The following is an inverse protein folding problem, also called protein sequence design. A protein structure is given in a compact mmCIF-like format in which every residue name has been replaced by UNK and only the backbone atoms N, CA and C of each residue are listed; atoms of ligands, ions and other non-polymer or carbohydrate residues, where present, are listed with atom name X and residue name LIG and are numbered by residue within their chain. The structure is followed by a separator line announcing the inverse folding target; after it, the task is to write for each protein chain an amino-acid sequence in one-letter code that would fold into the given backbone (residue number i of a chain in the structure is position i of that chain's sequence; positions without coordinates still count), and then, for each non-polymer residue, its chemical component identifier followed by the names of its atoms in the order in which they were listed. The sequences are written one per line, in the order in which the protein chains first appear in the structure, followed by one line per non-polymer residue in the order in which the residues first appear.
data_IF_282712755154
#
_entry.id   IF_282712755154
#
_cell.length_a   1.000
_cell.length_b   1.000
_cell.length_c   1.000
_cell.angle_alpha   90.00
_cell.angle_beta   90.00
_cell.angle_gamma   90.00
#
_symmetry.space_group_name_H-M   'P 1'
#
loop_
_entity.id
_entity.type
_entity.pdbx_description
1 polymer ?
#
# COMPACT_ATOMS: atom_id res chain seq x y z
N UNK A 1 -0.10 5.67 -30.73
CA UNK A 1 0.45 5.07 -31.29
C UNK A 1 1.91 4.05 -31.06
N UNK A 2 1.40 3.11 -30.08
CA UNK A 2 3.45 2.10 -29.81
C UNK A 2 3.42 1.26 -30.92
N UNK A 3 4.51 1.60 -31.86
CA UNK A 3 4.74 0.74 -32.59
C UNK A 3 4.73 -0.72 -32.39
N UNK A 4 4.54 -1.74 -33.32
CA UNK A 4 4.30 -3.23 -32.95
C UNK A 4 6.15 -3.76 -32.21
N UNK A 5 6.89 -2.79 -32.80
CA UNK A 5 8.15 -3.16 -31.87
C UNK A 5 8.61 -2.58 -30.77
N UNK A 6 7.66 -1.58 -29.92
CA UNK A 6 7.99 -0.95 -29.28
C UNK A 6 6.77 -1.44 -27.94
N UNK A 7 6.15 -2.71 -28.18
CA UNK A 7 4.67 -2.71 -27.94
C UNK A 7 5.45 -3.73 -26.49
N UNK A 8 6.46 -4.38 -26.87
CA UNK A 8 6.88 -5.17 -26.16
C UNK A 8 7.67 -4.24 -24.42
N UNK A 9 8.16 -3.58 -25.02
CA UNK A 9 9.04 -1.89 -24.34
C UNK A 9 8.09 -1.79 -23.54
N UNK A 10 7.16 -0.85 -24.13
CA UNK A 10 5.86 -0.55 -23.12
C UNK A 10 5.30 -1.11 -22.41
N UNK A 11 5.28 -2.70 -22.44
CA UNK A 11 4.30 -3.76 -21.49
C UNK A 11 5.67 -3.88 -20.22
N UNK A 12 6.80 -3.66 -20.97
CA UNK A 12 7.92 -4.10 -19.90
C UNK A 12 7.90 -3.02 -18.77
N UNK A 13 7.88 -1.82 -18.76
CA UNK A 13 7.74 -0.51 -18.67
C UNK A 13 6.67 -0.41 -18.02
N UNK A 14 5.45 -1.25 -18.19
CA UNK A 14 4.15 -0.91 -17.18
C UNK A 14 4.23 -1.79 -15.93
N UNK A 15 4.67 -3.12 -16.41
CA UNK A 15 5.21 -3.85 -15.48
C UNK A 15 6.34 -3.34 -13.85
N UNK A 16 7.44 -2.26 -15.00
CA UNK A 16 8.29 -2.14 -13.80
C UNK A 16 7.67 -0.27 -12.84
N UNK A 17 7.07 0.25 -13.92
CA UNK A 17 6.01 0.97 -12.85
C UNK A 17 5.54 0.50 -11.85
N UNK A 18 4.35 -0.42 -12.46
CA UNK A 18 3.43 -1.08 -11.28
C UNK A 18 4.49 -1.99 -10.15
N UNK A 19 5.92 -2.96 -10.30
CA UNK A 19 6.22 -3.01 -9.24
C UNK A 19 6.87 -1.63 -8.09
N UNK A 20 7.46 -0.50 -8.89
CA UNK A 20 7.76 0.81 -7.65
C UNK A 20 6.45 1.07 -7.13
N UNK A 21 5.42 0.90 -7.44
CA UNK A 21 3.68 1.27 -7.26
C UNK A 21 3.76 0.64 -5.91
N UNK A 22 3.77 -0.86 -6.05
CA UNK A 22 3.89 -1.80 -4.59
C UNK A 22 4.76 -1.44 -3.65
N UNK A 23 6.18 -0.92 -3.52
CA UNK A 23 6.68 -0.63 -2.97
C UNK A 23 6.51 0.04 -2.53
N UNK A 24 6.30 1.14 -2.88
CA UNK A 24 6.01 2.62 -2.26
C UNK A 24 4.79 2.60 -1.52
N UNK A 25 3.71 1.88 -2.16
CA UNK A 25 2.38 1.66 -1.12
C UNK A 25 3.11 1.02 0.01
N UNK A 26 3.79 -0.11 -0.06
CA UNK A 26 4.23 -0.98 1.53
C UNK A 26 4.65 0.12 2.62
N UNK A 27 5.57 0.98 2.12
CA UNK A 27 6.01 1.83 2.30
C UNK A 27 5.52 2.82 3.62
N UNK A 28 4.18 3.68 2.51
CA UNK A 28 3.36 4.31 2.61
C UNK A 28 2.01 3.94 3.71
N UNK A 29 1.97 2.65 3.03
CA UNK A 29 1.25 2.46 4.88
C UNK A 29 1.57 1.86 6.03
N UNK A 30 2.54 1.48 5.92
CA UNK A 30 3.42 1.48 7.15
C UNK A 30 3.71 2.41 8.02
N UNK A 31 3.74 3.87 7.39
CA UNK A 31 4.24 5.13 7.90
C UNK A 31 2.25 5.77 8.18
N UNK A 32 1.97 5.69 7.54
CA UNK A 32 0.20 6.26 8.43
C UNK A 32 -0.31 5.36 9.24
N UNK A 33 0.22 3.88 9.21
CA UNK A 33 -0.35 3.06 10.26
C UNK A 33 0.70 3.35 11.67
N UNK A 34 1.49 3.89 11.88
CA UNK A 34 2.73 3.87 12.77
C UNK A 34 2.33 5.22 13.13
N UNK A 35 2.18 6.78 12.52
CA UNK A 35 1.33 7.82 13.28
C UNK A 35 0.62 7.53 13.52
N UNK A 36 -0.55 7.03 12.98
CA UNK A 36 -1.80 6.59 13.58
C UNK A 36 -1.88 5.78 14.95
N UNK A 37 -0.85 5.12 15.43
CA UNK A 37 -0.36 4.71 16.60
C UNK A 37 -0.05 5.48 17.65
N UNK A 38 1.01 6.05 17.04
CA UNK A 38 1.41 7.53 17.65
C UNK A 38 0.43 8.46 18.16
N UNK A 39 -0.66 8.22 17.90
CA UNK A 39 -1.64 9.04 18.15
C UNK A 39 -2.56 8.32 19.06
N UNK A 40 -2.45 7.09 19.42
CA UNK A 40 -2.95 6.19 20.38
C UNK A 40 -2.27 6.29 21.87
N UNK A 41 -1.16 6.70 21.77
CA UNK A 41 -0.15 6.74 22.65
C UNK A 41 -0.52 6.64 24.18
N UNK A 42 -1.46 8.68 23.77
CA UNK A 42 -2.16 8.61 25.55
C UNK A 42 -3.08 7.68 25.63
N UNK A 43 -3.91 7.36 25.06
CA UNK A 43 -5.13 6.18 25.07
C UNK A 43 -4.38 5.05 26.30
N UNK A 44 -3.27 4.16 25.38
CA UNK A 44 -2.34 3.35 26.31
C UNK A 44 -1.77 4.36 27.45
N UNK A 45 -1.06 4.74 27.37
CA UNK A 45 -0.63 5.66 28.89
C UNK A 45 -1.59 5.35 29.89
N UNK A 46 -3.02 6.07 29.32
CA UNK A 46 -4.06 6.32 30.09
C UNK A 46 -4.96 4.96 30.82
N UNK A 47 -4.62 4.08 30.10
CA UNK A 47 -4.70 2.57 30.27
C UNK A 47 -3.99 1.46 31.32
N UNK A 48 -2.56 2.28 31.79
CA UNK A 48 -1.89 1.53 32.76
C UNK A 48 -1.08 0.87 32.18
N UNK A 49 -0.62 0.25 30.40
CA UNK A 49 0.31 0.25 30.19
C UNK A 49 1.44 0.54 30.50
N UNK A 50 3.06 -0.16 30.63
CA UNK A 50 3.80 0.05 30.92
C UNK A 50 4.67 1.11 30.01
N UNK A 51 5.66 2.25 30.09
CA UNK A 51 6.18 2.97 29.34
C UNK A 51 6.78 1.96 28.09
N UNK A 52 7.69 1.18 28.39
CA UNK A 52 8.11 0.29 27.00
C UNK A 52 7.54 -0.37 26.13
N UNK A 53 6.43 -0.84 27.01
CA UNK A 53 5.26 -1.44 26.16
C UNK A 53 4.59 -0.55 24.96
N UNK A 54 4.49 0.97 25.58
CA UNK A 54 3.66 1.67 24.81
C UNK A 54 4.76 2.38 23.67
N UNK A 55 6.13 2.19 24.09
CA UNK A 55 6.91 2.65 22.96
C UNK A 55 7.30 2.12 21.75
N UNK A 56 7.12 0.47 22.22
CA UNK A 56 7.41 -1.08 21.79
C UNK A 56 5.90 -0.60 20.40
N UNK A 57 5.04 -0.30 21.04
CA UNK A 57 3.55 -0.73 20.46
C UNK A 57 3.27 0.61 19.29
N UNK A 58 3.87 1.80 19.93
CA UNK A 58 3.77 3.44 18.96
C UNK A 58 5.14 4.04 18.34
N UNK A 59 6.07 3.35 18.30
CA UNK A 59 7.36 3.86 18.02
C UNK A 59 7.88 3.35 16.50
N UNK A 60 8.40 3.21 16.03
CA UNK A 60 9.06 3.20 14.44
C UNK A 60 9.04 1.84 14.23
N UNK A 61 8.59 0.82 15.33
CA UNK A 61 8.72 -0.80 14.94
C UNK A 61 7.11 -1.13 15.40
N UNK A 62 6.18 -0.32 15.61
CA UNK A 62 4.82 -0.80 15.92
C UNK A 62 3.93 -1.25 15.47
N UNK A 63 4.51 -1.92 14.02
CA UNK A 63 3.66 -3.36 12.98
C UNK A 63 4.31 -4.29 13.35
N UNK A 64 5.89 -4.14 13.75
CA UNK A 64 6.34 -5.88 14.28
C UNK A 64 6.46 -6.19 15.62
N UNK A 65 5.58 -5.23 16.22
CA UNK A 65 5.35 -5.38 18.37
C UNK A 65 4.47 -6.06 18.47
N UNK A 66 3.68 -6.63 18.01
CA UNK A 66 2.62 -7.19 18.10
C UNK A 66 2.38 -8.42 19.12
N UNK A 67 3.86 -9.34 18.90
CA UNK A 67 3.64 -10.31 19.96
C UNK A 67 3.98 -9.77 21.21
N UNK A 68 4.20 -8.81 21.48
CA UNK A 68 3.88 -8.19 23.09
C UNK A 68 2.61 -8.34 23.88
N UNK A 69 1.74 -7.77 22.94
CA UNK A 69 0.11 -8.34 23.03
C UNK A 69 0.12 -9.40 23.47
N UNK A 70 0.65 -10.65 23.16
CA UNK A 70 0.75 -11.62 23.89
C UNK A 70 1.45 -12.03 25.59
N UNK A 71 2.15 -10.86 25.90
CA UNK A 71 2.52 -11.49 27.14
C UNK A 71 2.25 -10.12 27.94
N UNK A 72 1.24 -9.33 27.91
CA UNK A 72 -0.11 -9.02 28.29
C UNK A 72 -1.20 -9.97 28.76
N UNK A 73 -1.35 -10.46 30.57
CA UNK A 73 -2.48 -10.93 31.17
C UNK A 73 -3.24 -10.34 31.56
N UNK A 74 -3.64 -9.41 31.48
CA UNK A 74 -4.67 -8.41 31.67
C UNK A 74 -5.59 -8.39 30.54
N UNK A 75 -7.02 -8.78 30.37
CA UNK A 75 -8.10 -8.50 29.25
C UNK A 75 -8.64 -7.26 29.08
N UNK A 76 -8.44 -6.14 29.96
CA UNK A 76 -9.12 -4.75 29.68
C UNK A 76 -7.46 -4.21 28.97
N UNK A 77 -6.72 -4.45 29.30
CA UNK A 77 -5.36 -3.91 28.60
C UNK A 77 -4.85 -4.28 27.16
N UNK A 78 -5.17 -5.73 27.16
CA UNK A 78 -5.72 -6.18 25.63
C UNK A 78 -6.86 -5.80 24.57
N UNK A 79 -7.91 -5.16 25.62
CA UNK A 79 -8.94 -4.76 24.54
C UNK A 79 -8.47 -3.40 24.28
N UNK A 80 -7.59 -2.23 24.87
CA UNK A 80 -7.33 -1.42 24.57
C UNK A 80 -6.46 -1.05 23.48
N UNK A 81 -5.60 -2.25 23.72
CA UNK A 81 -4.26 -2.30 22.46
C UNK A 81 -5.06 -2.48 21.44
N UNK A 82 -6.16 -3.86 20.95
CA UNK A 82 -6.72 -4.54 19.91
C UNK A 82 -7.34 -3.22 19.41
N UNK A 83 -8.11 -2.38 20.46
CA UNK A 83 -8.63 -0.74 20.28
C UNK A 83 -7.82 0.16 19.26
N UNK A 84 -6.68 0.52 20.00
CA UNK A 84 -6.07 1.28 19.31
C UNK A 84 -5.54 1.00 17.75
N UNK A 85 -4.67 -0.33 17.73
CA UNK A 85 -5.15 -0.78 16.32
C UNK A 85 -6.17 -0.94 15.40
N UNK A 86 -7.15 -0.99 15.65
CA UNK A 86 -8.72 -1.03 15.17
C UNK A 86 -8.41 0.33 14.16
N UNK A 87 -8.40 1.28 15.51
CA UNK A 87 -8.28 2.79 15.41
C UNK A 87 -7.24 2.90 14.08
N UNK A 88 -6.08 2.67 13.90
CA UNK A 88 -5.09 2.71 13.28
C UNK A 88 -5.51 1.72 11.84
N UNK A 89 -5.43 0.93 12.29
CA UNK A 89 -5.95 0.05 10.78
C UNK A 89 -7.21 0.82 9.97
N UNK A 90 -8.14 1.80 10.84
CA UNK A 90 -9.30 2.15 9.91
C UNK A 90 -8.98 3.47 9.26
N UNK A 91 -7.74 4.43 9.82
CA UNK A 91 -6.94 5.28 9.28
C UNK A 91 -6.48 4.88 7.88
N UNK A 92 -5.71 3.94 8.31
CA UNK A 92 -5.07 3.10 7.04
C UNK A 92 -6.14 2.62 5.79
N UNK A 93 -7.37 2.33 6.05
CA UNK A 93 -7.80 1.94 4.71
C UNK A 93 -8.98 3.39 4.28
N UNK A 94 -9.22 4.10 5.33
CA UNK A 94 -9.53 5.64 4.49
C UNK A 94 -8.71 5.59 3.50
N UNK A 95 -7.57 6.07 4.04
CA UNK A 95 -6.21 6.41 3.01
C UNK A 95 -6.14 5.48 2.05
N UNK A 96 -6.17 4.55 1.63
CA UNK A 96 -6.31 3.45 0.57
C UNK A 96 -8.01 4.09 -0.31
N UNK A 97 -8.50 4.39 -0.09
CA UNK A 97 -10.05 4.33 -0.26
C UNK A 97 -10.02 5.84 -1.08
N UNK A 98 -9.37 6.36 -0.39
CA UNK A 98 -8.75 8.12 -1.01
C UNK A 98 -7.77 7.61 -2.41
N UNK A 99 -6.54 7.12 -1.93
CA UNK A 99 -6.33 6.69 -3.05
C UNK A 99 -6.97 6.01 -4.45
N UNK A 100 -7.72 5.35 -3.85
CA UNK A 100 -8.71 4.64 -4.94
C UNK A 100 -9.57 5.24 -5.62
N UNK A 101 -10.42 6.48 -5.18
CA UNK A 101 -10.71 7.34 -5.70
C UNK A 101 -10.31 8.28 -6.69
N UNK A 102 -8.55 8.92 -6.09
CA UNK A 102 -7.75 9.30 -7.08
C UNK A 102 -7.55 8.62 -8.30
N UNK A 103 -6.99 7.23 -8.12
CA UNK A 103 -7.11 6.50 -9.28
C UNK A 103 -8.08 6.37 -10.33
N UNK A 104 -9.37 6.19 -9.49
CA UNK A 104 -10.28 5.87 -10.67
C UNK A 104 -10.90 7.52 -11.18
N UNK A 105 -10.83 9.03 -10.65
CA UNK A 105 -10.56 10.00 -10.59
C UNK A 105 -9.52 9.89 -12.33
N UNK A 106 -8.28 9.86 -12.35
CA UNK A 106 -7.05 9.24 -13.11
C UNK A 106 -7.21 8.58 -14.29
N UNK A 107 -8.12 7.50 -14.18
CA UNK A 107 -8.40 6.80 -14.92
C UNK A 107 -9.68 7.24 -16.28
N UNK A 108 -10.16 8.34 -15.40
CA UNK A 108 -11.49 8.65 -16.22
C UNK A 108 -10.49 10.12 -17.19
N UNK A 109 -9.26 10.02 -16.89
CA UNK A 109 -8.79 11.07 -17.83
C UNK A 109 -7.57 10.55 -18.92
N UNK A 110 -7.83 9.06 -18.40
CA UNK A 110 -7.24 7.98 -19.79
C UNK A 110 -8.08 8.22 -21.01
N UNK A 111 -7.40 9.29 -22.05
CA UNK A 111 -7.96 9.12 -23.56
C UNK A 111 -8.10 7.70 -24.15
N UNK A 112 -9.25 7.84 -23.94
CA UNK A 112 -9.89 6.37 -25.25
C UNK A 112 -9.25 6.83 -27.04
N UNK A 113 -8.13 6.13 -27.23
CA UNK A 113 -6.96 6.67 -28.18
C UNK A 113 -7.85 5.43 -29.18
N UNK A 114 -8.09 5.54 -30.52
CA UNK A 114 -9.02 4.69 -31.20
C UNK A 114 -7.80 3.82 -31.78
N UNK A 115 -8.16 2.42 -31.77
CA UNK A 115 -7.44 1.30 -32.45
C UNK A 115 -7.70 1.44 -34.06
N UNK A 116 -6.11 2.49 -34.76
CA UNK A 116 -6.21 2.86 -35.64
C UNK A 116 -6.18 1.13 -36.84
N UNK A 117 -7.08 0.68 -37.29
CA UNK A 117 -7.52 -0.19 -38.16
C UNK A 117 -6.58 -0.77 -39.10
N UNK A 118 -4.82 -0.63 -39.19
CA UNK A 118 -3.57 -0.78 -39.87
C UNK A 118 -3.28 -1.64 -39.76
N UNK A 119 -3.70 -2.42 -40.63
CA UNK A 119 -3.13 -4.06 -40.38
C UNK A 119 -2.26 -4.58 -41.22
N UNK A 120 -0.97 -4.01 -40.52
CA UNK A 120 0.25 -4.51 -41.06
C UNK A 120 0.50 -6.14 -41.07
N UNK A 121 0.45 -6.76 -42.20
CA UNK A 121 0.89 -8.16 -42.19
C UNK A 121 1.93 -8.12 -41.57
N UNK A 122 2.22 -8.69 -40.43
CA UNK A 122 3.31 -9.73 -40.10
C UNK A 122 4.13 -10.63 -41.27
N UNK A 123 4.66 -10.39 -42.68
CA UNK A 123 5.75 -11.52 -42.93
C UNK A 123 6.68 -12.10 -42.04
N UNK A 124 6.64 -12.46 -41.56
CA UNK A 124 7.40 -13.43 -41.02
C UNK A 124 7.86 -14.47 -42.23
N UNK A 125 8.98 -14.14 -42.86
CA UNK A 125 9.53 -14.76 -43.92
C UNK A 125 11.04 -14.86 -43.10
N UNK A 126 11.53 -16.10 -43.39
CA UNK A 126 13.12 -16.43 -42.77
C UNK A 126 13.99 -15.96 -44.04
N UNK A 127 15.12 -15.43 -43.92
CA UNK A 127 15.51 -15.09 -45.49
C UNK A 127 16.48 -16.28 -45.36
N UNK A 128 16.48 -17.04 -46.15
CA UNK A 128 17.66 -18.08 -46.19
C UNK A 128 18.05 -17.43 -47.53
N UNK A 129 19.73 -16.58 -47.00
CA UNK A 129 20.32 -16.79 -47.82
C UNK A 129 22.18 -17.27 -47.00
#
# INVERSE_FOLDING_TARGET
MVAQDDTASATAMLGFIRTIAMSVSIVVGGVVFQNSMAGERSRLEAAGLMDEIVEELTGASAAASTEVIKTLNDPSKIRTVAGAFSSSLQNMWIMYTCMAGVAVLASAFIVNQPLSEEHTETRTGLKEE
#
